data_IF_891651472579
#
_entry.id   IF_891651472579
#
_cell.length_a   1.000
_cell.length_b   1.000
_cell.length_c   1.000
_cell.angle_alpha   90.00
_cell.angle_beta   90.00
_cell.angle_gamma   90.00
#
_symmetry.space_group_name_H-M   'P 1'
#
loop_
_entity.id
_entity.type
_entity.pdbx_description
1 polymer ?
#
# COMPACT_ATOMS: atom_id res chain seq x y z
N UNK A 1 -34.07 26.95 45.98
CA UNK A 1 -33.36 27.43 44.41
C UNK A 1 -32.29 26.70 44.44
N UNK A 2 -32.55 25.24 43.48
CA UNK A 2 -31.40 24.63 42.77
C UNK A 2 -31.03 24.71 41.77
N UNK A 3 -29.40 25.59 41.72
CA UNK A 3 -28.55 25.96 40.43
C UNK A 3 -28.22 24.56 39.59
N UNK A 4 -28.71 24.30 38.92
CA UNK A 4 -28.26 23.30 37.88
C UNK A 4 -26.94 23.94 36.80
N UNK A 5 -25.88 22.98 36.87
CA UNK A 5 -25.15 23.40 36.22
C UNK A 5 -24.89 22.69 35.14
N UNK A 6 -24.80 23.32 34.03
CA UNK A 6 -24.60 22.77 33.14
C UNK A 6 -23.17 22.44 32.68
N UNK A 7 -22.75 21.22 32.63
CA UNK A 7 -21.78 20.69 32.01
C UNK A 7 -21.66 20.67 30.09
N UNK A 8 -21.03 21.46 29.83
CA UNK A 8 -20.85 21.38 28.36
C UNK A 8 -19.52 20.21 27.52
N UNK A 9 -19.75 19.43 27.81
CA UNK A 9 -18.87 18.61 27.37
C UNK A 9 -18.43 19.02 25.77
N UNK A 10 -17.14 19.86 25.86
CA UNK A 10 -16.77 19.81 24.13
C UNK A 10 -16.42 18.69 23.70
N UNK A 11 -16.49 17.79 23.26
CA UNK A 11 -16.57 16.65 22.05
C UNK A 11 -15.23 17.03 21.38
N UNK A 12 -14.18 16.92 21.53
CA UNK A 12 -13.08 16.54 20.50
C UNK A 12 -13.34 15.53 19.48
N UNK A 13 -14.13 15.48 18.48
CA UNK A 13 -13.80 14.85 17.47
C UNK A 13 -12.65 15.18 16.58
N UNK A 14 -11.43 14.42 17.12
CA UNK A 14 -10.52 14.10 16.29
C UNK A 14 -10.80 13.23 15.00
N UNK A 15 -11.10 13.95 14.31
CA UNK A 15 -10.67 13.15 12.78
C UNK A 15 -9.61 12.39 12.59
N UNK A 16 -9.96 10.91 13.17
CA UNK A 16 -8.65 10.49 12.48
C UNK A 16 -8.63 9.99 10.61
N UNK A 17 -8.18 10.89 9.94
CA UNK A 17 -8.66 10.74 8.35
C UNK A 17 -7.59 9.51 8.45
N UNK A 18 -8.04 8.15 7.62
CA UNK A 18 -7.65 7.11 7.54
C UNK A 18 -7.08 7.76 5.98
N UNK A 19 -5.81 6.96 6.10
CA UNK A 19 -4.96 6.98 5.00
C UNK A 19 -6.03 6.19 3.33
N UNK A 20 -5.75 7.11 2.48
CA UNK A 20 -6.31 6.87 1.15
C UNK A 20 -6.12 5.38 0.60
N UNK A 21 -6.61 4.49 0.14
CA UNK A 21 -6.75 3.48 -0.31
C UNK A 21 -6.71 3.35 -2.06
N UNK A 22 -5.95 2.37 -2.22
CA UNK A 22 -5.35 2.55 -4.04
C UNK A 22 -6.92 1.46 -4.59
N UNK A 23 -8.01 2.80 -5.04
CA UNK A 23 -9.28 1.99 -5.78
C UNK A 23 -8.97 0.94 -6.81
N UNK A 24 -9.73 -0.02 -6.51
CA UNK A 24 -9.87 -1.40 -7.73
C UNK A 24 -11.47 -1.53 -7.53
N UNK A 25 -11.57 -2.28 -8.72
CA UNK A 25 -12.69 -2.89 -8.64
C UNK A 25 -12.69 -4.55 -8.96
N UNK A 26 -13.73 -5.04 -8.10
CA UNK A 26 -13.45 -6.31 -8.08
C UNK A 26 -14.54 -7.14 -9.08
N UNK A 27 -13.63 -7.92 -9.67
CA UNK A 27 -14.35 -8.80 -11.22
C UNK A 27 -14.72 -10.55 -10.74
N UNK A 28 -14.28 -11.11 -10.22
CA UNK A 28 -14.11 -12.54 -9.26
C UNK A 28 -13.84 -12.06 -7.68
N UNK A 29 -15.19 -13.14 -7.11
CA UNK A 29 -14.55 -13.04 -5.71
C UNK A 29 -15.66 -14.51 -5.42
N UNK A 30 -14.09 -15.26 -4.51
CA UNK A 30 -14.44 -16.49 -3.98
C UNK A 30 -14.37 -16.49 -2.51
N UNK A 31 -14.48 -17.67 -1.98
CA UNK A 31 -14.14 -17.55 -0.52
C UNK A 31 -12.45 -17.61 -0.25
N UNK A 32 -11.87 -17.75 -1.39
CA UNK A 32 -10.05 -17.65 -1.11
C UNK A 32 -9.30 -16.33 -1.67
N UNK A 33 -10.25 -15.74 -2.54
CA UNK A 33 -9.23 -14.75 -3.65
C UNK A 33 -10.54 -13.94 -3.85
N UNK A 34 -9.72 -12.85 -4.24
CA UNK A 34 -10.35 -11.97 -5.54
C UNK A 34 -9.39 -11.68 -6.87
N UNK A 35 -10.15 -11.16 -7.99
CA UNK A 35 -9.57 -10.90 -9.05
C UNK A 35 -9.72 -9.18 -8.87
N UNK A 36 -8.72 -8.48 -9.43
CA UNK A 36 -9.29 -7.28 -8.80
C UNK A 36 -8.82 -6.26 -10.20
N UNK A 37 -9.53 -5.25 -10.55
CA UNK A 37 -9.00 -4.47 -11.71
C UNK A 37 -8.38 -3.03 -10.99
N UNK A 38 -7.56 -3.19 -11.46
CA UNK A 38 -6.85 -1.53 -10.75
C UNK A 38 -6.85 -0.86 -12.72
N UNK A 39 -7.22 0.68 -12.04
CA UNK A 39 -6.69 1.72 -13.49
C UNK A 39 -4.98 2.16 -13.03
N UNK A 40 -4.65 3.06 -14.22
CA UNK A 40 -2.88 3.42 -14.07
C UNK A 40 -3.12 4.02 -12.35
N UNK A 41 -1.44 4.22 -12.05
CA UNK A 41 -1.49 4.36 -11.04
C UNK A 41 -0.03 5.26 -10.84
N UNK A 42 0.24 6.00 -10.05
CA UNK A 42 1.25 7.09 -9.66
C UNK A 42 1.80 6.37 -8.72
N UNK A 43 3.13 6.11 -8.61
CA UNK A 43 3.69 5.59 -7.15
C UNK A 43 5.37 6.29 -7.36
N UNK A 44 6.10 6.17 -5.85
CA UNK A 44 6.89 6.35 -5.86
C UNK A 44 7.39 5.36 -5.59
N UNK A 45 8.82 5.14 -6.00
CA UNK A 45 9.79 3.78 -5.99
C UNK A 45 11.37 3.96 -5.55
N UNK A 46 11.72 2.99 -4.80
CA UNK A 46 13.25 2.87 -4.74
C UNK A 46 13.47 1.26 -4.52
N UNK A 47 14.45 0.77 -4.89
CA UNK A 47 15.33 -0.40 -4.98
C UNK A 47 16.28 -0.87 -3.94
N UNK A 48 16.52 -1.17 -2.98
CA UNK A 48 17.54 -1.85 -2.19
C UNK A 48 17.55 -3.02 -1.60
N UNK A 49 18.30 -3.92 -0.44
CA UNK A 49 18.62 -5.01 -0.14
C UNK A 49 17.68 -5.06 1.06
N UNK A 50 17.70 -3.38 1.55
CA UNK A 50 17.42 -3.45 2.86
C UNK A 50 15.77 -2.72 2.73
N UNK A 51 14.69 -3.69 3.88
CA UNK A 51 13.39 -2.94 3.53
C UNK A 51 13.24 -1.50 4.42
N UNK A 52 14.20 -0.98 5.89
CA UNK A 52 13.89 -0.16 6.37
C UNK A 52 14.51 0.81 6.08
N UNK A 53 15.49 0.73 4.76
CA UNK A 53 16.05 2.11 4.06
C UNK A 53 15.25 2.08 3.12
N UNK A 54 14.45 1.24 2.30
CA UNK A 54 13.65 1.44 1.50
C UNK A 54 12.39 2.54 1.74
N UNK A 55 11.83 2.29 3.30
CA UNK A 55 10.94 2.69 3.64
C UNK A 55 11.04 3.99 4.31
N UNK A 56 12.45 4.26 4.47
CA UNK A 56 12.91 5.88 4.97
C UNK A 56 13.37 6.74 4.01
N UNK A 57 13.29 5.98 2.66
CA UNK A 57 13.67 7.17 1.56
C UNK A 57 12.93 7.31 0.87
N UNK A 58 11.59 6.68 0.90
CA UNK A 58 10.08 6.81 0.58
C UNK A 58 9.35 7.78 1.45
N UNK A 59 9.44 7.70 2.75
CA UNK A 59 8.59 8.29 3.79
C UNK A 59 9.13 10.06 3.95
N UNK A 60 10.74 9.60 3.95
CA UNK A 60 11.36 11.06 3.33
C UNK A 60 10.97 11.84 2.54
N UNK A 61 10.62 11.41 1.06
CA UNK A 61 10.19 11.94 0.13
C UNK A 61 8.65 12.40 0.45
N UNK A 62 7.96 12.08 0.86
CA UNK A 62 6.56 12.01 1.01
C UNK A 62 6.31 13.15 2.40
N UNK A 63 7.18 13.21 3.05
CA UNK A 63 7.89 14.44 4.61
C UNK A 63 8.23 15.54 4.16
N UNK A 64 7.86 15.79 2.43
CA UNK A 64 8.40 17.14 2.10
C UNK A 64 10.05 17.30 1.68
N UNK A 65 10.89 16.17 1.25
CA UNK A 65 11.89 16.02 1.02
C UNK A 65 11.88 15.60 -0.36
N UNK A 66 11.07 16.66 -1.04
CA UNK A 66 11.17 16.38 -2.69
C UNK A 66 11.35 17.94 -2.98
N UNK A 67 11.16 18.36 -4.47
CA UNK A 67 11.76 19.40 -4.87
C UNK A 67 11.06 20.30 -4.43
N UNK A 68 9.57 20.32 -4.55
CA UNK A 68 8.47 21.35 -4.20
C UNK A 68 8.06 21.75 -2.51
N UNK A 69 9.17 20.68 -1.60
CA UNK A 69 8.91 20.43 -0.33
C UNK A 69 7.19 20.70 -0.02
N UNK A 70 7.10 20.02 -0.89
CA UNK A 70 5.12 19.19 -0.48
C UNK A 70 5.24 18.24 0.30
N UNK A 71 4.68 18.63 1.12
CA UNK A 71 3.94 16.98 2.56
C UNK A 71 3.03 16.24 1.65
N UNK A 72 3.31 14.99 1.74
CA UNK A 72 2.08 14.26 0.67
C UNK A 72 1.66 13.36 1.58
N UNK A 73 0.21 12.93 1.64
CA UNK A 73 -0.83 12.38 2.72
C UNK A 73 0.16 10.62 2.56
N UNK A 74 0.26 9.97 3.12
CA UNK A 74 0.49 8.37 3.41
C UNK A 74 -0.91 8.01 2.81
N UNK A 75 -0.21 6.83 2.04
CA UNK A 75 -1.53 5.95 0.99
C UNK A 75 -1.38 4.42 1.12
N UNK A 76 -2.29 4.02 1.33
CA UNK A 76 -2.24 2.40 1.24
C UNK A 76 -3.01 1.82 0.05
N UNK A 77 -1.70 0.47 -0.09
CA UNK A 77 -1.10 -0.09 0.80
C UNK A 77 0.31 0.50 0.33
N UNK A 78 1.56 -0.34 0.62
CA UNK A 78 2.49 -0.19 0.85
C UNK A 78 3.23 -1.76 0.51
N UNK A 79 3.34 -1.96 -1.25
CA UNK A 79 3.89 -2.99 -2.05
C UNK A 79 5.33 -2.85 -1.88
N UNK A 80 5.62 -4.63 -1.44
CA UNK A 80 6.68 -4.52 -2.46
C UNK A 80 7.16 -5.89 -3.05
N UNK A 81 7.77 -5.81 -3.47
CA UNK A 81 7.90 -7.39 -4.72
C UNK A 81 9.65 -7.34 -4.19
N UNK A 82 10.17 -8.64 -4.42
CA UNK A 82 11.62 -9.33 -4.51
C UNK A 82 11.63 -9.68 -5.64
N UNK A 83 13.18 -9.51 -6.40
CA UNK A 83 13.53 -9.66 -7.17
C UNK A 83 15.29 -10.18 -7.66
N UNK A 84 15.52 -11.16 -7.54
CA UNK A 84 16.94 -11.11 -7.81
C UNK A 84 17.95 -10.42 -5.93
N UNK A 85 17.14 -10.87 -4.80
CA UNK A 85 17.94 -10.11 -3.74
C UNK A 85 17.61 -9.01 -3.47
N UNK A 86 17.36 -8.48 -4.43
CA UNK A 86 16.79 -6.85 -4.29
C UNK A 86 15.14 -6.74 -4.46
N UNK A 87 14.83 -5.84 -3.05
CA UNK A 87 13.86 -5.10 -2.76
C UNK A 87 13.05 -4.01 -3.33
N UNK A 88 12.19 -4.12 -4.10
CA UNK A 88 11.73 -3.25 -4.59
C UNK A 88 10.14 -2.53 -3.89
N UNK A 89 10.37 -1.43 -3.49
CA UNK A 89 9.58 -1.08 -2.72
C UNK A 89 8.51 0.14 -3.22
N UNK A 90 7.20 0.55 -3.01
CA UNK A 90 6.58 1.66 -3.45
C UNK A 90 5.15 2.18 -2.75
N UNK A 91 5.36 3.54 -2.88
CA UNK A 91 4.17 4.18 -2.46
C UNK A 91 3.13 4.53 -3.30
N UNK A 92 1.92 4.18 -3.20
CA UNK A 92 1.07 5.14 -4.22
C UNK A 92 0.84 6.33 -3.49
N UNK A 93 1.10 7.34 -5.23
CA UNK A 93 0.44 8.76 -4.75
C UNK A 93 -1.11 9.07 -4.53
N UNK A 94 -1.47 9.64 -3.34
CA UNK A 94 -3.13 10.02 -4.09
C UNK A 94 -3.44 10.37 -5.32
N UNK A 95 -4.43 10.20 -5.46
CA UNK A 95 -5.23 10.68 -6.40
C UNK A 95 -4.99 11.67 -7.07
N UNK A 96 -5.09 12.75 -5.89
CA UNK A 96 -4.75 14.41 -6.69
C UNK A 96 -3.25 14.62 -7.31
N UNK A 97 -2.73 13.81 -7.60
CA UNK A 97 -1.85 13.73 -8.24
C UNK A 97 -1.28 12.74 -9.41
N UNK A 98 -1.13 13.41 -10.13
CA UNK A 98 -0.85 12.97 -12.03
C UNK A 98 0.88 13.36 -12.01
N UNK A 99 1.22 13.20 -13.35
CA UNK A 99 2.76 13.26 -14.06
C UNK A 99 3.10 14.58 -13.95
N UNK A 100 2.04 15.50 -14.18
CA UNK A 100 2.23 17.00 -14.59
C UNK A 100 2.33 17.34 -13.05
N UNK A 101 1.83 17.14 -12.12
CA UNK A 101 2.16 17.77 -10.52
C UNK A 101 2.94 17.07 -9.83
N UNK A 102 3.30 15.62 -9.62
CA UNK A 102 4.20 14.76 -8.50
C UNK A 102 5.47 15.87 -8.37
N UNK A 103 5.71 16.21 -7.18
CA UNK A 103 7.23 16.71 -7.15
C UNK A 103 7.97 15.83 -7.48
N UNK A 104 9.48 16.04 -8.19
CA UNK A 104 10.62 15.23 -8.53
C UNK A 104 11.06 15.03 -7.17
N UNK A 105 11.94 13.93 -7.29
CA UNK A 105 12.74 13.67 -5.96
C UNK A 105 13.93 14.32 -5.82
N UNK A 106 14.46 14.67 -4.22
CA UNK A 106 15.42 15.02 -4.12
C UNK A 106 16.54 13.95 -3.59
N UNK A 107 15.85 12.81 -3.93
CA UNK A 107 17.00 11.23 -3.88
C UNK A 107 16.99 11.51 -5.21
N UNK A 108 18.48 10.32 -5.61
CA UNK A 108 18.26 10.04 -7.22
C UNK A 108 17.74 8.22 -7.08
N UNK A 109 18.08 8.12 -5.66
CA UNK A 109 17.18 6.27 -5.57
C UNK A 109 15.43 6.35 -5.68
N UNK A 110 14.87 7.45 -5.55
CA UNK A 110 13.31 7.31 -5.29
C UNK A 110 13.21 7.57 -6.85
N UNK A 111 12.04 7.12 -7.24
CA UNK A 111 11.87 7.07 -8.71
C UNK A 111 10.06 7.09 -8.88
N UNK A 112 9.50 8.54 -9.49
CA UNK A 112 8.23 8.70 -9.56
C UNK A 112 7.98 7.64 -10.43
N UNK A 113 6.89 6.70 -10.89
CA UNK A 113 6.60 5.89 -11.81
C UNK A 113 5.27 5.79 -11.95
N UNK A 114 4.54 6.05 -13.46
CA UNK A 114 3.56 5.37 -13.55
C UNK A 114 3.47 4.11 -14.38
N UNK A 115 2.56 3.05 -13.02
CA UNK A 115 2.08 1.45 -13.52
C UNK A 115 0.59 1.27 -13.97
N UNK A 116 0.91 0.49 -15.64
CA UNK A 116 -0.50 0.05 -16.22
C UNK A 116 -0.94 -0.71 -15.06
N UNK A 117 -2.36 -0.01 -15.58
CA UNK A 117 -3.48 -1.18 -14.53
C UNK A 117 -3.67 -2.45 -15.21
N UNK A 118 -4.34 -3.01 -15.02
CA UNK A 118 -4.35 -4.19 -15.27
C UNK A 118 -5.12 -5.47 -13.96
N UNK A 119 -5.54 -6.48 -14.29
CA UNK A 119 -5.99 -7.60 -13.21
C UNK A 119 -5.02 -8.68 -12.98
N UNK A 120 -5.14 -8.57 -11.28
CA UNK A 120 -4.70 -8.86 -10.21
C UNK A 120 -5.26 -9.88 -9.42
N UNK A 121 -4.87 -10.95 -8.95
CA UNK A 121 -5.43 -12.03 -8.21
C UNK A 121 -4.97 -11.78 -6.75
N UNK A 122 -5.75 -11.27 -5.44
CA UNK A 122 -5.44 -11.13 -4.39
C UNK A 122 -6.28 -11.99 -3.47
N UNK A 123 -4.74 -12.67 -1.96
CA UNK A 123 -5.91 -13.04 -1.41
C UNK A 123 -6.03 -11.94 0.18
N UNK A 124 -6.70 -12.10 0.46
CA UNK A 124 -6.47 -11.41 2.16
C UNK A 124 -6.54 -12.27 3.36
N UNK A 125 -5.70 -11.66 3.76
CA UNK A 125 -5.21 -12.97 5.10
C UNK A 125 -4.80 -11.68 6.05
N UNK A 126 -4.53 -11.91 7.53
CA UNK A 126 -4.29 -11.59 8.54
C UNK A 126 -2.89 -12.06 9.97
N UNK A 127 -2.46 -11.55 10.80
CA UNK A 127 -2.12 -11.74 11.66
C UNK A 127 -0.13 -10.92 11.76
N UNK A 128 0.66 -11.63 12.36
CA UNK A 128 1.29 -10.91 11.93
C UNK A 128 2.85 -10.64 10.45
N UNK A 129 2.90 -9.61 10.29
CA UNK A 129 3.48 -9.00 9.08
C UNK A 129 4.86 -9.66 9.14
N UNK A 130 4.98 -11.00 8.83
CA UNK A 130 6.37 -12.13 8.43
C UNK A 130 6.13 -12.88 7.50
N UNK A 131 7.72 -12.93 7.36
CA UNK A 131 7.80 -14.05 5.70
C UNK A 131 7.50 -15.39 5.53
N UNK A 132 7.12 -15.76 7.18
CA UNK A 132 6.48 -17.16 6.79
C UNK A 132 5.15 -17.15 6.70
N UNK A 133 4.02 -15.81 6.72
CA UNK A 133 3.05 -15.74 7.32
C UNK A 133 3.39 -15.47 5.53
N UNK A 134 3.53 -14.58 4.84
CA UNK A 134 3.47 -14.39 3.77
C UNK A 134 3.84 -15.32 2.58
N UNK A 135 4.67 -16.40 2.64
CA UNK A 135 5.48 -17.55 1.85
C UNK A 135 3.68 -18.56 2.33
N UNK A 136 3.35 -18.74 3.20
CA UNK A 136 2.50 -19.35 3.14
C UNK A 136 0.92 -18.74 2.53
N UNK A 137 0.40 -17.91 2.79
CA UNK A 137 -0.84 -17.34 1.67
C UNK A 137 -0.24 -17.12 0.60
N UNK A 138 0.89 -16.65 -0.04
CA UNK A 138 1.12 -16.90 -1.48
C UNK A 138 1.19 -18.23 -1.89
N UNK A 139 1.62 -19.37 -1.21
CA UNK A 139 1.50 -20.30 -1.97
C UNK A 139 0.15 -21.03 -1.87
N UNK A 140 -0.87 -21.13 -0.82
CA UNK A 140 -2.32 -21.13 -1.15
C UNK A 140 -2.89 -20.17 -2.28
N UNK A 141 -2.78 -19.13 -2.92
CA UNK A 141 -2.82 -18.57 -3.71
C UNK A 141 -2.04 -19.17 -5.43
N UNK A 142 -1.24 -19.28 -5.17
CA UNK A 142 -0.79 -20.06 -6.45
C UNK A 142 -0.90 -21.31 -6.70
N UNK A 143 -1.35 -22.36 -5.75
CA UNK A 143 -2.03 -23.25 -5.60
C UNK A 143 -3.75 -23.35 -6.05
N UNK A 144 -4.40 -22.17 -5.48
CA UNK A 144 -5.57 -22.10 -5.76
C UNK A 144 -6.57 -21.98 -7.48
N UNK A 145 -5.05 -20.67 -7.55
CA UNK A 145 -5.36 -20.13 -9.37
C UNK A 145 -4.80 -21.70 -10.19
N UNK A 146 -3.87 -21.96 -9.88
CA UNK A 146 -3.53 -22.96 -10.86
C UNK A 146 -4.64 -24.24 -11.16
N UNK A 147 -5.38 -24.39 -9.66
CA UNK A 147 -6.53 -25.37 -10.04
C UNK A 147 -7.79 -24.76 -10.84
N UNK A 148 -8.24 -23.39 -10.43
CA UNK A 148 -9.11 -22.89 -11.36
C UNK A 148 -8.16 -22.31 -12.82
N UNK A 149 -7.13 -22.98 -13.52
CA UNK A 149 -6.70 -22.41 -14.29
C UNK A 149 -6.21 -21.46 -14.99
N UNK A 150 -5.98 -20.20 -14.02
CA UNK A 150 -5.75 -18.65 -14.35
C UNK A 150 -4.19 -19.13 -13.82
N UNK A 151 -3.65 -18.36 -15.47
CA UNK A 151 -2.31 -18.35 -15.52
C UNK A 151 -1.92 -17.19 -14.96
N UNK A 152 -0.28 -17.39 -13.92
CA UNK A 152 0.21 -16.28 -13.23
C UNK A 152 1.65 -15.59 -14.05
N UNK A 153 1.08 -14.28 -14.62
CA UNK A 153 2.08 -13.56 -15.48
C UNK A 153 3.65 -12.71 -14.57
N UNK A 154 3.35 -12.55 -13.38
CA UNK A 154 4.15 -11.73 -12.97
C UNK A 154 4.71 -12.62 -11.68
N UNK A 155 6.12 -11.59 -11.05
CA UNK A 155 5.91 -11.90 -9.41
C UNK A 155 4.76 -11.45 -8.43
N UNK A 156 4.94 -12.27 -7.60
CA UNK A 156 4.01 -12.36 -6.16
C UNK A 156 4.28 -10.61 -5.73
N UNK A 157 3.09 -9.83 -5.17
CA UNK A 157 3.30 -8.40 -4.72
C UNK A 157 3.25 -8.36 -3.15
N UNK A 158 3.90 -8.28 -2.32
CA UNK A 158 3.41 -8.44 -1.18
C UNK A 158 2.81 -7.00 -0.87
N UNK A 159 1.49 -6.75 -0.49
CA UNK A 159 0.77 -5.25 -0.39
C UNK A 159 0.68 -5.39 1.61
N UNK A 160 1.08 -4.10 2.22
CA UNK A 160 0.61 -3.72 3.21
C UNK A 160 -0.05 -2.75 3.72
N UNK A 161 -1.02 -3.09 4.04
CA UNK A 161 -2.37 -2.04 4.34
C UNK A 161 -2.40 -1.07 6.06
N UNK A 162 -1.78 -1.84 6.81
CA UNK A 162 -1.68 -1.15 8.50
C UNK A 162 -0.43 -1.07 8.85
N UNK A 163 -0.17 -0.11 9.57
CA UNK A 163 0.98 -0.29 9.93
C UNK A 163 1.87 -1.26 10.88
N UNK A 164 3.31 -1.69 10.78
CA UNK A 164 4.25 -2.88 11.26
C UNK A 164 3.72 -2.74 12.46
N UNK A 165 3.29 -1.79 13.52
CA UNK A 165 2.58 -2.18 14.87
C UNK A 165 1.31 -2.76 15.15
N UNK A 166 0.59 -2.51 14.42
CA UNK A 166 -1.08 -3.34 13.92
C UNK A 166 -1.41 -4.76 13.73
N UNK A 167 -2.24 -5.57 13.84
CA UNK A 167 -2.34 -6.99 13.15
C UNK A 167 -2.62 -6.29 11.85
N UNK A 168 -1.87 -6.80 11.02
CA UNK A 168 -1.77 -6.53 9.53
C UNK A 168 -3.13 -6.84 8.83
N UNK A 169 -3.69 -6.10 8.23
CA UNK A 169 -4.24 -6.90 6.70
C UNK A 169 -3.50 -6.71 5.74
N UNK A 170 -2.94 -7.73 5.42
CA UNK A 170 -1.67 -8.28 4.28
C UNK A 170 -2.62 -8.66 2.87
N UNK A 171 -2.18 -8.60 1.62
CA UNK A 171 -2.83 -8.80 0.33
C UNK A 171 -1.64 -9.47 -0.22
N UNK A 172 -1.77 -10.33 -1.52
CA UNK A 172 -0.88 -10.84 -2.45
C UNK A 172 -1.67 -10.89 -3.72
#
# INVERSE_FOLDING_TARGET
MKKLLLIFTLSLISNVMAAEEVKYTIIVKNKLYEIREYSDRLVIETKTSDQSSSFRKLFKYISGNNKDKKEIKMTTPVTQTEKNGNMTMQFYMPTEFDESNVPDPNNSEVKVLNIKGGYYAAIKYSGRASDGNYVKHKDILEYQLKKDEISIISKPIRATYNSPFTLSLIHI
#
